data_IF_052213181357
#
_entry.id   IF_052213181357
#
_cell.length_a   1.000
_cell.length_b   1.000
_cell.length_c   1.000
_cell.angle_alpha   90.00
_cell.angle_beta   90.00
_cell.angle_gamma   90.00
#
_symmetry.space_group_name_H-M   'P 1'
#
loop_
_entity.id
_entity.type
_entity.pdbx_description
1 polymer ?
#
# COMPACT_ATOMS: atom_id res chain seq x y z
N UNK A 1 30.53 7.51 0.02
CA UNK A 1 29.68 6.13 0.61
C UNK A 1 28.56 5.86 -0.62
N UNK A 2 28.96 4.93 -1.78
CA UNK A 2 28.90 4.58 -3.32
C UNK A 2 27.29 3.70 -2.86
N UNK A 3 26.53 3.90 -3.62
CA UNK A 3 24.84 3.91 -3.33
C UNK A 3 24.70 2.25 -4.30
N UNK A 4 25.39 1.81 -4.33
CA UNK A 4 25.16 0.20 -5.03
C UNK A 4 23.68 0.63 -6.08
N UNK A 5 23.71 0.74 -6.98
CA UNK A 5 22.91 0.56 -8.01
C UNK A 5 22.05 -0.71 -7.69
N UNK A 6 20.82 -0.72 -8.13
CA UNK A 6 20.11 -2.32 -7.39
C UNK A 6 20.35 -3.03 -9.20
N UNK A 7 20.81 -4.09 -9.21
CA UNK A 7 20.52 -4.87 -10.18
C UNK A 7 19.28 -4.80 -11.11
N UNK A 8 18.95 -4.29 -12.42
CA UNK A 8 18.38 -3.82 -13.08
C UNK A 8 17.54 -5.17 -13.58
N UNK A 9 16.62 -5.80 -12.96
CA UNK A 9 15.95 -7.29 -13.15
C UNK A 9 15.16 -7.34 -12.40
N UNK A 10 13.95 -7.40 -13.11
CA UNK A 10 12.76 -8.28 -12.78
C UNK A 10 12.11 -7.96 -11.65
N UNK A 11 11.84 -7.15 -11.18
CA UNK A 11 10.40 -6.92 -10.65
C UNK A 11 9.14 -7.62 -11.05
N UNK A 12 8.61 -8.67 -10.94
CA UNK A 12 7.68 -9.24 -11.46
C UNK A 12 6.41 -8.40 -11.61
N UNK A 13 5.61 -7.64 -12.51
CA UNK A 13 4.53 -7.24 -12.57
C UNK A 13 3.22 -7.84 -11.50
N UNK A 14 3.38 -6.95 -10.31
CA UNK A 14 2.44 -7.37 -9.43
C UNK A 14 0.88 -7.97 -9.78
N UNK A 15 0.69 -7.63 -11.36
CA UNK A 15 -0.29 -8.01 -12.04
C UNK A 15 0.31 -8.78 -13.05
N UNK A 16 -0.14 -10.01 -13.10
CA UNK A 16 -0.06 -10.68 -13.82
C UNK A 16 -0.91 -11.84 -14.88
N UNK A 17 -2.34 -11.61 -14.31
CA UNK A 17 -3.95 -11.84 -14.70
C UNK A 17 -4.13 -10.59 -14.70
N UNK A 18 -5.40 -10.43 -15.74
CA UNK A 18 -6.61 -10.02 -15.88
C UNK A 18 -7.65 -9.72 -15.05
N UNK A 19 -7.28 -10.92 -14.08
CA UNK A 19 -8.35 -11.19 -13.00
C UNK A 19 -7.47 -10.68 -11.39
N UNK A 20 -6.47 -10.99 -11.54
CA UNK A 20 -5.15 -10.07 -10.52
C UNK A 20 -5.88 -8.88 -10.50
N UNK A 21 -5.82 -8.12 -12.05
CA UNK A 21 -6.09 -6.66 -12.15
C UNK A 21 -7.56 -6.02 -11.35
N UNK A 22 -8.53 -6.80 -12.00
CA UNK A 22 -10.14 -6.71 -11.31
C UNK A 22 -9.79 -7.16 -9.76
N UNK A 23 -9.22 -8.12 -9.61
CA UNK A 23 -9.58 -7.78 -7.78
C UNK A 23 -8.64 -6.55 -7.15
N UNK A 24 -7.08 -6.47 -7.52
CA UNK A 24 -7.10 -5.46 -7.11
C UNK A 24 -7.26 -4.10 -7.27
N UNK A 25 -8.64 -3.47 -8.25
CA UNK A 25 -8.86 -2.61 -8.37
C UNK A 25 -10.31 -2.60 -7.85
N UNK A 26 -10.94 -3.74 -7.64
CA UNK A 26 -11.70 -4.00 -6.36
C UNK A 26 -11.03 -3.71 -5.46
N UNK A 27 -10.54 -3.94 -4.93
CA UNK A 27 -9.34 -3.52 -3.53
C UNK A 27 -9.45 -2.27 -3.09
N UNK A 28 -8.99 -1.75 -4.10
CA UNK A 28 -8.83 -0.32 -4.27
C UNK A 28 -9.94 0.76 -3.83
N UNK A 29 -10.79 0.07 -4.55
CA UNK A 29 -12.31 0.98 -5.06
C UNK A 29 -13.40 0.60 -3.48
N UNK A 30 -13.15 -0.72 -2.90
CA UNK A 30 -13.37 -0.90 -1.26
C UNK A 30 -12.63 0.12 -0.55
N UNK A 31 -11.28 0.39 -0.68
CA UNK A 31 -9.92 1.36 0.10
C UNK A 31 -10.94 3.04 -0.05
N UNK A 32 -11.36 3.33 -1.19
CA UNK A 32 -11.65 4.81 -1.22
C UNK A 32 -12.93 4.97 -1.10
N UNK A 33 -14.02 4.56 -1.40
CA UNK A 33 -15.05 4.02 -0.67
C UNK A 33 -14.90 4.39 0.68
N UNK A 34 -14.20 3.39 1.38
CA UNK A 34 -13.97 3.41 3.28
C UNK A 34 -13.69 4.85 3.32
N UNK A 35 -12.59 5.30 3.07
CA UNK A 35 -12.26 6.77 3.19
C UNK A 35 -13.03 7.95 3.16
N UNK A 36 -13.54 7.71 1.98
CA UNK A 36 -14.61 8.79 1.45
C UNK A 36 -15.60 8.85 2.65
N UNK A 37 -16.17 7.63 2.89
CA UNK A 37 -17.36 7.77 4.23
C UNK A 37 -16.92 7.64 5.06
N UNK A 38 -15.93 7.51 5.72
CA UNK A 38 -15.21 7.64 6.95
C UNK A 38 -14.78 10.11 7.22
N UNK A 39 -14.42 10.19 5.95
CA UNK A 39 -14.38 11.80 5.78
C UNK A 39 -15.95 12.34 5.91
N UNK A 40 -16.65 12.02 5.08
CA UNK A 40 -18.35 12.87 5.19
C UNK A 40 -18.45 12.57 6.64
N UNK A 41 -18.08 11.37 7.56
CA UNK A 41 -18.96 11.11 9.00
C UNK A 41 -18.09 12.14 9.56
N UNK A 42 -16.78 12.21 9.91
CA UNK A 42 -15.88 13.28 10.30
C UNK A 42 -16.88 14.63 10.05
N UNK A 43 -17.03 14.96 8.65
CA UNK A 43 -17.35 16.48 8.32
C UNK A 43 -18.66 17.14 8.86
N UNK A 44 -19.67 15.71 9.00
CA UNK A 44 -20.89 15.58 9.79
C UNK A 44 -20.86 15.74 11.42
N UNK A 45 -20.09 15.42 12.19
CA UNK A 45 -19.57 15.03 13.37
C UNK A 45 -19.31 16.85 13.50
N UNK A 46 -17.94 17.12 12.59
CA UNK A 46 -17.37 18.58 12.93
C UNK A 46 -18.49 19.79 12.68
N UNK A 47 -19.33 19.66 11.95
CA UNK A 47 -20.66 20.35 11.77
C UNK A 47 -21.73 20.66 12.99
N UNK A 48 -21.64 19.51 14.09
CA UNK A 48 -22.47 19.03 14.91
C UNK A 48 -21.75 19.79 15.87
N UNK A 49 -20.50 20.29 16.08
CA UNK A 49 -19.62 20.43 17.18
C UNK A 49 -19.50 19.26 17.67
N UNK A 50 -18.97 17.98 17.30
CA UNK A 50 -18.76 16.66 18.28
C UNK A 50 -17.27 16.53 17.33
N UNK A 51 -16.35 16.72 18.31
CA UNK A 51 -15.08 16.37 18.18
C UNK A 51 -14.23 14.71 18.32
N UNK A 52 -15.08 13.89 19.15
CA UNK A 52 -14.80 12.79 19.49
C UNK A 52 -16.09 11.98 19.60
N UNK A 53 -16.11 10.42 19.12
CA UNK A 53 -16.81 9.43 19.50
C UNK A 53 -16.46 8.78 20.30
N UNK A 54 -17.56 8.48 21.62
CA UNK A 54 -17.03 7.64 22.53
C UNK A 54 -17.89 6.95 22.31
N UNK A 55 -18.24 5.27 23.96
CA UNK A 55 -19.00 4.57 23.96
C UNK A 55 -18.94 3.72 22.85
N UNK A 56 -20.04 2.77 22.12
CA UNK A 56 -20.06 1.71 20.94
C UNK A 56 -19.95 2.67 19.66
N UNK A 57 -19.97 3.53 19.20
CA UNK A 57 -19.92 4.33 18.02
C UNK A 57 -18.14 4.39 17.79
N UNK A 58 -17.60 5.05 18.50
CA UNK A 58 -16.26 5.16 18.75
C UNK A 58 -15.58 4.01 18.65
N UNK A 59 -16.00 2.88 19.14
CA UNK A 59 -15.26 1.45 19.21
C UNK A 59 -15.82 1.44 17.82
N UNK A 60 -16.99 1.51 17.81
CA UNK A 60 -17.20 0.83 15.67
C UNK A 60 -16.37 1.49 14.81
N UNK A 61 -15.82 2.86 15.21
CA UNK A 61 -15.20 3.97 14.06
C UNK A 61 -13.98 3.32 14.10
N UNK A 62 -13.15 3.15 15.24
CA UNK A 62 -11.65 2.74 15.56
C UNK A 62 -11.95 1.05 15.06
N UNK A 63 -12.39 0.17 15.08
CA UNK A 63 -12.70 -0.75 14.99
C UNK A 63 -12.43 -0.81 12.90
N UNK A 64 -12.96 -0.26 12.42
CA UNK A 64 -13.15 0.16 10.86
C UNK A 64 -12.10 0.63 10.20
N UNK A 65 -11.67 1.48 10.78
CA UNK A 65 -10.53 2.31 10.56
C UNK A 65 -8.75 1.41 10.89
N UNK A 66 -8.91 0.49 11.92
CA UNK A 66 -8.24 -0.22 12.08
C UNK A 66 -8.24 -1.75 10.70
N UNK A 67 -8.97 -1.83 10.62
CA UNK A 67 -9.28 -2.80 9.69
C UNK A 67 -8.90 -2.38 8.18
N UNK A 68 -8.92 -1.35 8.09
CA UNK A 68 -8.27 -0.40 6.94
C UNK A 68 -6.96 -0.13 6.50
N UNK A 69 -6.21 -0.03 8.06
CA UNK A 69 -4.83 0.59 8.14
C UNK A 69 -4.37 -0.36 7.57
N UNK A 70 -4.96 -1.93 8.25
CA UNK A 70 -4.34 -3.47 8.25
C UNK A 70 -4.18 -4.13 6.29
N UNK A 71 -5.77 -3.88 5.97
CA UNK A 71 -5.73 -3.79 4.47
C UNK A 71 -4.78 -2.78 3.83
N UNK A 72 -4.85 -2.02 4.25
CA UNK A 72 -4.18 -0.68 3.22
C UNK A 72 -3.23 -0.01 4.00
N UNK A 73 -2.48 -0.31 4.36
CA UNK A 73 -1.11 0.46 5.40
C UNK A 73 -0.56 2.21 4.58
N UNK A 74 -0.92 2.90 5.56
CA UNK A 74 -1.10 4.44 5.37
C UNK A 74 -2.61 5.27 4.56
N UNK A 75 -3.43 3.99 4.71
CA UNK A 75 -4.58 4.69 4.20
C UNK A 75 -5.36 5.93 5.22
N UNK A 76 -5.39 5.81 6.51
CA UNK A 76 -5.44 7.13 7.33
C UNK A 76 -4.89 8.37 7.04
N UNK A 77 -3.29 7.72 6.82
CA UNK A 77 -2.44 9.14 6.90
C UNK A 77 -3.24 10.12 5.50
N UNK A 78 -3.40 9.50 4.74
CA UNK A 78 -4.15 9.57 3.59
C UNK A 78 -5.67 10.25 3.88
N UNK A 79 -6.13 9.98 4.71
CA UNK A 79 -7.20 10.75 4.78
C UNK A 79 -7.24 12.38 5.69
N UNK A 80 -5.90 12.10 6.29
CA UNK A 80 -5.97 13.12 7.22
C UNK A 80 -5.03 14.38 6.46
N UNK A 81 -3.82 13.50 5.17
CA UNK A 81 -3.51 14.66 4.10
C UNK A 81 -4.03 15.44 3.14
N UNK A 82 -4.85 14.45 2.74
CA UNK A 82 -5.16 14.96 1.26
C UNK A 82 -6.62 14.02 0.82
N UNK A 83 -7.61 15.09 2.00
CA UNK A 83 -9.45 14.77 1.99
C UNK A 83 -9.92 15.12 0.98
N UNK A 84 -9.39 16.17 0.55
CA UNK A 84 -10.28 16.79 -1.09
C UNK A 84 -10.13 16.15 -2.07
N UNK A 85 -8.69 14.94 -2.36
CA UNK A 85 -8.81 14.14 -3.13
C UNK A 85 -9.46 13.03 -3.47
N UNK A 86 -10.06 12.53 -2.28
CA UNK A 86 -10.44 11.28 -2.07
C UNK A 86 -11.58 10.84 -2.75
N UNK A 87 -12.30 11.90 -3.47
CA UNK A 87 -13.77 11.70 -4.26
C UNK A 87 -13.55 11.25 -5.53
N UNK A 88 -12.32 12.08 -5.67
CA UNK A 88 -11.64 12.09 -7.26
C UNK A 88 -11.01 10.50 -7.28
N UNK A 89 -10.28 10.19 -6.60
CA UNK A 89 -9.80 8.84 -6.76
C UNK A 89 -11.11 7.22 -6.58
N UNK A 90 -11.38 7.65 -6.04
CA UNK A 90 -12.47 7.42 -6.28
C UNK A 90 -13.50 7.27 -7.48
N UNK A 91 -13.94 8.29 -7.81
CA UNK A 91 -14.27 7.92 -9.36
C UNK A 91 -13.98 7.52 -10.02
N UNK A 92 -12.08 7.83 -10.57
CA UNK A 92 -11.34 7.47 -11.34
C UNK A 92 -10.90 6.08 -10.98
N UNK A 93 -10.72 5.06 -10.29
CA UNK A 93 -10.69 4.16 -9.71
C UNK A 93 -12.11 3.19 -9.93
N UNK A 94 -13.23 3.57 -10.08
CA UNK A 94 -14.08 3.28 -10.41
C UNK A 94 -14.53 2.79 -11.74
N UNK A 95 -13.97 4.00 -12.64
CA UNK A 95 -13.88 3.94 -14.01
C UNK A 95 -12.73 2.72 -14.54
N UNK A 96 -11.62 2.90 -14.06
CA UNK A 96 -10.79 2.12 -14.37
C UNK A 96 -11.62 0.40 -13.74
N UNK A 97 -11.92 0.13 -13.24
CA UNK A 97 -12.72 -1.11 -12.57
C UNK A 97 -13.54 -1.47 -13.63
N UNK A 98 -14.62 -0.44 -14.27
CA UNK A 98 -15.68 -0.72 -15.42
C UNK A 98 -14.96 -1.02 -16.57
N UNK A 99 -13.72 -0.64 -17.05
CA UNK A 99 -13.27 -0.50 -18.12
C UNK A 99 -12.34 -1.50 -18.15
N UNK A 100 -11.62 -2.23 -16.83
CA UNK A 100 -11.23 -3.87 -16.82
C UNK A 100 -12.12 -4.63 -16.91
N UNK A 101 -13.59 -4.55 -16.55
CA UNK A 101 -14.17 -5.68 -16.71
C UNK A 101 -14.94 -5.88 -18.03
N UNK A 102 -15.15 -4.49 -18.72
CA UNK A 102 -15.55 -4.74 -20.03
C UNK A 102 -14.89 -4.91 -21.20
N UNK A 103 -13.43 -4.33 -20.99
CA UNK A 103 -12.22 -3.86 -21.83
C UNK A 103 -11.34 -5.02 -22.50
N UNK A 104 -10.61 -5.00 -23.36
CA UNK A 104 -9.63 -5.83 -23.88
C UNK A 104 -8.63 -5.82 -22.63
N UNK A 105 -8.39 -7.58 -22.22
CA UNK A 105 -7.46 -8.02 -21.49
C UNK A 105 -5.63 -7.09 -21.16
N UNK A 106 -5.91 -5.98 -20.64
CA UNK A 106 -4.89 -5.41 -20.36
C UNK A 106 -4.34 -5.74 -18.80
N UNK A 107 -2.82 -5.72 -18.74
CA UNK A 107 -2.26 -6.60 -17.25
C UNK A 107 -2.49 -5.40 -16.20
N UNK A 108 -2.04 -4.25 -16.51
CA UNK A 108 -1.83 -3.06 -15.84
C UNK A 108 -3.10 -1.86 -16.11
N UNK A 109 -3.16 -1.01 -15.13
CA UNK A 109 -3.82 0.15 -14.91
C UNK A 109 -3.22 1.28 -15.65
N UNK A 110 -4.14 2.08 -16.37
CA UNK A 110 -4.05 2.94 -17.34
C UNK A 110 -3.07 4.04 -16.76
N UNK A 111 -3.41 4.37 -15.61
CA UNK A 111 -3.32 5.40 -14.64
C UNK A 111 -2.27 5.15 -14.09
N UNK A 112 -1.46 6.10 -13.93
CA UNK A 112 0.58 5.87 -13.00
C UNK A 112 -0.07 5.52 -11.79
N UNK A 113 -0.48 6.57 -11.09
CA UNK A 113 -0.95 6.76 -9.61
C UNK A 113 -1.41 5.19 -9.06
N UNK A 114 -2.56 5.08 -9.60
CA UNK A 114 -3.29 3.65 -9.28
C UNK A 114 -2.60 2.54 -9.51
N UNK A 115 -1.35 1.95 -10.33
CA UNK A 115 -0.53 1.32 -10.17
C UNK A 115 0.73 1.57 -9.10
N UNK A 116 0.57 2.60 -9.07
CA UNK A 116 1.57 3.03 -7.83
C UNK A 116 0.79 2.94 -6.32
N UNK A 117 -0.16 3.36 -6.12
CA UNK A 117 -0.88 2.85 -5.01
C UNK A 117 -0.90 1.65 -4.56
N UNK A 118 -2.02 0.24 -5.86
CA UNK A 118 -1.69 -0.69 -5.52
C UNK A 118 -0.24 -1.33 -5.60
N UNK A 119 0.96 -0.88 -5.99
CA UNK A 119 2.08 -1.37 -5.48
C UNK A 119 2.73 -1.02 -4.56
N UNK A 120 2.45 -0.14 -3.48
CA UNK A 120 2.37 0.83 -2.57
C UNK A 120 2.35 -0.56 -1.02
N UNK A 121 0.53 -0.18 -1.76
CA UNK A 121 -0.38 -1.33 -0.57
C UNK A 121 0.51 -2.69 -0.52
N UNK A 122 0.59 -3.19 -1.31
CA UNK A 122 1.71 -4.68 -1.79
C UNK A 122 2.94 -4.50 -1.18
N UNK A 123 3.99 -3.59 -1.43
CA UNK A 123 5.25 -3.70 -0.76
C UNK A 123 5.10 -3.46 0.68
N UNK A 124 4.48 -2.36 1.21
CA UNK A 124 3.99 -1.96 2.73
C UNK A 124 3.64 -3.47 3.41
N UNK A 125 2.81 -4.37 2.69
CA UNK A 125 2.43 -5.39 3.47
C UNK A 125 3.24 -6.46 3.70
N UNK A 126 4.30 -6.55 2.66
CA UNK A 126 5.19 -7.59 2.44
C UNK A 126 6.28 -7.29 3.69
N UNK A 127 7.18 -5.76 3.75
CA UNK A 127 7.84 -5.39 4.50
C UNK A 127 7.34 -5.15 5.71
N UNK A 128 5.83 -4.92 6.18
CA UNK A 128 5.38 -4.88 7.55
C UNK A 128 5.41 -6.58 8.20
N UNK A 129 5.02 -7.87 7.84
CA UNK A 129 5.12 -8.95 7.14
C UNK A 129 6.30 -9.53 8.19
N UNK A 130 7.66 -9.00 7.34
CA UNK A 130 8.78 -9.77 7.08
C UNK A 130 9.61 -8.71 8.71
N UNK A 131 9.21 -7.44 8.61
CA UNK A 131 9.32 -6.79 10.25
C UNK A 131 8.27 -7.40 11.02
N UNK A 132 7.47 -7.78 11.00
CA UNK A 132 6.48 -8.52 12.47
C UNK A 132 7.09 -10.18 12.70
N UNK A 133 7.56 -10.85 11.71
CA UNK A 133 8.14 -12.01 11.67
C UNK A 133 9.45 -11.46 12.31
N UNK A 134 10.20 -10.79 12.40
CA UNK A 134 11.81 -10.45 12.62
C UNK A 134 11.30 -9.84 14.49
N UNK A 135 10.72 -8.59 14.61
CA UNK A 135 10.01 -8.43 15.98
C UNK A 135 9.50 -9.91 17.10
N UNK A 136 9.37 -10.91 16.01
CA UNK A 136 9.06 -12.18 17.15
C UNK A 136 10.16 -13.66 17.63
N UNK A 137 11.35 -12.63 16.78
CA UNK A 137 12.46 -13.64 16.81
C UNK A 137 14.18 -12.93 16.91
N UNK A 138 13.70 -12.36 18.04
CA UNK A 138 14.58 -10.97 18.05
C UNK A 138 16.36 -11.35 18.62
N UNK A 139 16.01 -12.92 18.76
CA UNK A 139 17.62 -12.83 19.18
C UNK A 139 18.09 -13.96 17.94
N UNK A 140 17.40 -13.93 16.73
CA UNK A 140 18.04 -14.77 16.15
C UNK A 140 17.85 -14.80 14.28
N UNK A 141 17.77 -14.02 13.58
CA UNK A 141 17.66 -13.74 11.92
C UNK A 141 18.72 -15.28 11.38
N UNK A 142 17.28 -16.00 11.34
CA UNK A 142 17.32 -17.62 10.59
C UNK A 142 16.90 -17.06 9.02
N UNK A 143 17.70 -16.58 8.22
CA UNK A 143 17.45 -16.75 6.61
C UNK A 143 16.73 -17.87 5.82
N UNK A 144 17.15 -19.28 5.96
CA UNK A 144 16.11 -20.53 6.08
C UNK A 144 14.74 -19.95 6.43
N UNK A 145 14.64 -20.49 7.52
CA UNK A 145 13.29 -20.31 8.37
C UNK A 145 12.28 -19.04 8.05
N UNK A 146 12.85 -18.05 8.28
CA UNK A 146 12.48 -16.89 7.06
C UNK A 146 11.63 -17.45 6.03
N UNK A 147 12.85 -17.77 5.05
CA UNK A 147 12.13 -18.23 3.66
C UNK A 147 11.02 -19.02 3.27
N UNK A 148 11.29 -20.42 4.55
CA UNK A 148 9.67 -20.75 4.51
C UNK A 148 8.89 -20.22 5.05
N UNK A 149 8.98 -19.72 6.25
CA UNK A 149 7.84 -18.98 6.41
C UNK A 149 7.71 -18.19 5.48
N UNK A 150 7.81 -17.30 4.66
CA UNK A 150 7.48 -16.05 3.68
C UNK A 150 7.35 -16.67 2.21
N UNK A 151 7.61 -18.28 2.03
CA UNK A 151 6.72 -19.09 0.74
C UNK A 151 5.40 -19.61 0.97
N UNK A 152 5.07 -19.21 2.15
CA UNK A 152 3.60 -19.69 2.93
C UNK A 152 2.69 -18.31 2.92
N UNK A 153 3.21 -17.03 3.25
CA UNK A 153 3.02 -15.89 3.25
C UNK A 153 2.13 -15.45 2.65
N UNK A 154 0.61 -15.12 2.61
CA UNK A 154 -0.33 -14.16 1.32
C UNK A 154 0.32 -13.08 1.05
N UNK A 155 1.18 -12.07 2.04
CA UNK A 155 1.61 -10.50 1.10
C UNK A 155 3.02 -10.82 1.06
N UNK A 156 3.30 -12.06 0.33
CA UNK A 156 4.55 -12.21 -0.68
C UNK A 156 4.48 -11.73 -2.21
N UNK A 157 5.17 -10.75 -2.63
CA UNK A 157 5.46 -10.16 -3.54
C UNK A 157 6.67 -10.64 -4.50
N UNK A 158 7.92 -10.52 -3.57
CA UNK A 158 8.81 -10.91 -4.19
C UNK A 158 9.40 -12.58 -4.47
N UNK A 159 9.72 -13.33 -5.58
CA UNK A 159 10.18 -14.73 -5.22
C UNK A 159 10.83 -14.91 -3.81
N UNK A 160 10.70 -16.22 -3.34
CA UNK A 160 11.53 -16.59 -1.99
C UNK A 160 12.94 -16.63 -2.20
N UNK A 161 13.73 -16.33 -3.20
CA UNK A 161 15.38 -16.27 -3.22
C UNK A 161 15.47 -15.55 -3.73
N UNK A 162 14.22 -14.08 -3.86
CA UNK A 162 14.79 -12.97 -3.42
C UNK A 162 14.90 -11.96 -2.20
N UNK A 163 14.41 -13.18 -1.33
CA UNK A 163 14.34 -12.70 0.04
C UNK A 163 16.34 -12.76 0.60
N UNK A 164 16.93 -11.82 0.85
CA UNK A 164 18.01 -11.91 1.06
C UNK A 164 18.52 -11.06 2.46
N UNK A 165 19.51 -11.36 3.19
CA UNK A 165 19.87 -10.34 4.68
C UNK A 165 19.88 -9.12 4.47
N UNK A 166 20.12 -8.41 2.99
CA UNK A 166 20.34 -7.09 2.82
C UNK A 166 18.47 -6.36 2.47
N UNK A 167 17.62 -7.37 2.13
CA UNK A 167 16.41 -7.01 2.73
C UNK A 167 15.68 -6.62 3.51
N UNK A 168 16.01 -8.03 4.56
CA UNK A 168 15.94 -8.17 5.75
C UNK A 168 16.44 -7.02 6.66
N UNK A 169 17.71 -6.93 6.40
CA UNK A 169 17.91 -6.00 7.25
C UNK A 169 17.85 -4.28 7.31
N UNK A 170 17.01 -4.07 5.66
CA UNK A 170 16.49 -2.76 5.29
C UNK A 170 15.51 -2.97 5.68
N UNK A 171 14.67 -4.13 6.28
CA UNK A 171 13.63 -3.57 6.66
C UNK A 171 13.25 -4.29 8.12
N UNK A 172 14.32 -4.69 9.01
CA UNK A 172 14.36 -4.58 10.40
C UNK A 172 14.89 -3.06 10.45
N UNK A 173 15.69 -2.19 10.14
CA UNK A 173 16.39 -1.00 10.19
C UNK A 173 16.18 -0.23 8.97
N UNK A 174 15.38 0.31 8.76
CA UNK A 174 15.06 1.37 7.49
C UNK A 174 16.00 2.71 8.09
N UNK A 175 16.93 3.28 6.77
CA UNK A 175 17.63 4.38 6.96
C UNK A 175 16.84 5.33 8.13
N UNK A 176 15.89 6.15 7.65
CA UNK A 176 14.96 7.10 8.69
C UNK A 176 14.03 6.49 9.63
N UNK A 177 14.24 5.30 10.00
CA UNK A 177 12.91 4.47 11.25
C UNK A 177 12.15 4.08 10.54
N UNK A 178 11.66 4.45 9.35
CA UNK A 178 10.33 4.84 8.51
C UNK A 178 10.49 3.75 6.94
N UNK A 179 9.64 2.62 7.78
CA UNK A 179 9.56 1.35 6.54
C UNK A 179 9.02 2.00 5.17
N UNK A 180 8.14 3.00 5.40
CA UNK A 180 7.46 3.85 3.87
C UNK A 180 8.80 4.27 2.65
N UNK A 181 9.58 4.36 3.61
CA UNK A 181 10.80 5.44 2.90
C UNK A 181 11.64 4.15 2.05
N UNK A 182 11.91 2.79 2.20
CA UNK A 182 12.14 1.87 1.40
C UNK A 182 11.37 1.20 0.84
N UNK A 183 9.92 1.52 1.37
CA UNK A 183 8.85 0.97 -0.21
C UNK A 183 8.95 1.77 -0.93
N UNK A 184 8.93 3.49 -0.69
CA UNK A 184 8.91 4.18 -1.85
C UNK A 184 9.50 4.50 -2.61
N UNK A 185 11.27 4.18 -1.96
CA UNK A 185 12.46 3.99 -2.89
C UNK A 185 12.33 2.99 -4.04
N UNK A 186 11.71 1.73 -3.72
CA UNK A 186 11.35 0.33 -4.39
C UNK A 186 10.28 0.61 -5.33
N UNK A 187 9.23 1.36 -5.22
CA UNK A 187 8.17 1.87 -6.00
C UNK A 187 8.93 2.64 -7.24
N UNK A 188 8.97 3.77 -6.90
CA UNK A 188 10.36 4.80 -7.44
C UNK A 188 10.95 4.08 -8.54
N UNK A 189 11.62 3.32 -7.93
CA UNK A 189 12.59 1.92 -8.99
C UNK A 189 11.82 1.36 -10.04
N UNK A 190 10.67 0.94 -9.59
CA UNK A 190 9.91 -0.67 -10.33
C UNK A 190 9.06 0.90 -11.57
N UNK A 191 8.87 2.13 -10.42
CA UNK A 191 7.99 2.87 -11.96
C UNK A 191 8.58 3.59 -12.87
N UNK A 192 10.14 3.63 -12.48
CA UNK A 192 10.81 4.51 -13.56
C UNK A 192 10.75 6.04 -12.90
N UNK A 193 9.80 6.13 -12.01
CA UNK A 193 9.92 8.00 -11.24
C UNK A 193 10.80 7.96 -10.30
N UNK A 194 10.84 9.25 -10.18
CA UNK A 194 11.86 9.66 -8.87
C UNK A 194 11.10 9.59 -7.62
N UNK A 195 11.56 9.65 -6.51
CA UNK A 195 10.66 9.81 -5.00
C UNK A 195 9.98 11.12 -5.06
N UNK A 196 10.29 11.97 -5.40
CA UNK A 196 9.31 13.34 -5.35
C UNK A 196 7.83 13.07 -6.00
N UNK A 197 7.82 12.75 -7.40
CA UNK A 197 7.00 11.80 -8.58
C UNK A 197 6.15 11.21 -7.97
N UNK A 198 6.88 10.34 -7.01
CA UNK A 198 6.13 9.29 -6.98
C UNK A 198 5.24 9.36 -5.55
N UNK A 199 5.97 10.17 -4.44
CA UNK A 199 5.39 11.17 -3.85
C UNK A 199 4.34 11.73 -4.00
N UNK A 200 4.13 12.65 -5.05
CA UNK A 200 2.55 13.56 -5.82
C UNK A 200 2.12 12.69 -6.00
N UNK A 201 1.78 11.72 -6.98
CA UNK A 201 1.18 10.54 -7.32
C UNK A 201 0.48 9.91 -6.32
N UNK A 202 1.19 9.50 -4.73
CA UNK A 202 0.12 9.00 -4.44
C UNK A 202 -0.35 10.03 -3.29
N UNK A 203 0.30 11.17 -3.12
CA UNK A 203 -0.66 11.94 -1.90
C UNK A 203 -1.50 13.54 -2.55
N UNK A 204 -0.99 13.96 -3.46
CA UNK A 204 -1.18 15.13 -4.94
C UNK A 204 -2.38 15.06 -5.44
N UNK A 205 -3.22 15.78 -5.59
CA UNK A 205 -3.95 15.99 -6.90
C UNK A 205 -3.62 15.80 -7.70
N UNK A 206 -4.06 15.21 -8.99
CA UNK A 206 -3.67 14.70 -10.18
C UNK A 206 -4.95 15.49 -11.12
N UNK A 207 -4.30 16.64 -11.16
CA UNK A 207 -5.10 17.81 -12.50
C UNK A 207 -5.48 17.01 -13.77
#
# INVERSE_FOLDING_TARGET
>A
MQIATPPNGRYVSCMRTHAERVAQLSALRSKYRTLVQLRRESAGLERRGVFSLTGAAGKARRARCRRLAFRFPGALRELDLAPAVLAARLKEVEAELREARAGPKRNRPRRLWISAMIRFHASMREALAVKRWLARRRDRMDLPALRRWYARTPTRLRPVAAVDAAFVARCAWPADRRLSSLVLAEVAAELAVNAVQLRELLWEPQG
#
